data_IF_671358611905
#
_entry.id   IF_671358611905
#
_cell.length_a   1.000
_cell.length_b   1.000
_cell.length_c   1.000
_cell.angle_alpha   90.00
_cell.angle_beta   90.00
_cell.angle_gamma   90.00
#
_symmetry.space_group_name_H-M   'P 1'
#
loop_
_entity.id
_entity.type
_entity.pdbx_description
1 polymer ?
#
# COMPACT_ATOMS: atom_id res chain seq x y z
N UNK A 1 8.54 -3.43 -3.24
CA UNK A 1 8.27 -2.54 -4.11
C UNK A 1 6.83 -3.21 -4.86
N UNK A 2 7.37 -4.50 -5.31
CA UNK A 2 6.38 -4.77 -6.14
C UNK A 2 4.93 -5.80 -5.04
N UNK A 3 6.14 -6.04 -4.24
CA UNK A 3 4.28 -6.79 -3.51
C UNK A 3 3.80 -5.97 -2.30
N UNK A 4 4.38 -4.90 -2.09
CA UNK A 4 3.57 -3.61 -1.82
C UNK A 4 2.68 -2.82 -2.77
N UNK A 5 2.64 -2.82 -3.71
CA UNK A 5 1.80 -2.68 -4.99
C UNK A 5 0.98 -3.45 -5.03
N UNK A 6 1.35 -4.79 -5.47
CA UNK A 6 0.58 -5.67 -5.49
C UNK A 6 -0.61 -5.85 -4.04
N UNK A 7 -0.32 -5.57 -2.64
CA UNK A 7 -0.99 -5.29 -1.74
C UNK A 7 -2.40 -4.53 -1.83
N UNK A 8 -1.38 -3.17 -2.25
CA UNK A 8 -2.45 -2.12 -2.26
C UNK A 8 -3.32 -2.26 -3.39
N UNK A 9 -3.31 -2.76 -4.52
CA UNK A 9 -4.34 -2.95 -5.59
C UNK A 9 -4.83 -4.21 -5.44
N UNK A 10 -5.27 -4.96 -4.11
CA UNK A 10 -5.57 -5.90 -3.67
C UNK A 10 -6.80 -5.73 -2.56
N UNK A 11 -6.36 -4.33 -2.13
CA UNK A 11 -6.85 -4.17 -0.84
C UNK A 11 -7.29 -2.48 -0.88
N UNK A 12 -7.48 -1.71 -1.86
CA UNK A 12 -7.91 -0.47 -2.21
C UNK A 12 -9.05 -0.67 -3.55
N UNK A 13 -10.26 0.09 -3.30
CA UNK A 13 -11.02 -0.52 -4.95
C UNK A 13 -9.67 0.05 -6.21
N UNK A 14 -10.19 -0.55 -7.57
CA UNK A 14 -9.70 -0.21 -8.74
C UNK A 14 -9.73 0.70 -9.51
N UNK A 15 -10.69 2.13 -9.05
CA UNK A 15 -10.54 3.14 -9.70
C UNK A 15 -9.73 4.03 -8.42
N UNK A 16 -9.73 4.01 -7.35
CA UNK A 16 -8.63 4.55 -6.43
C UNK A 16 -6.80 3.91 -6.61
N UNK A 17 -6.77 2.89 -6.95
CA UNK A 17 -5.53 2.36 -7.19
C UNK A 17 -4.95 3.03 -8.61
N UNK A 18 -5.69 2.90 -9.40
CA UNK A 18 -5.86 3.03 -11.21
C UNK A 18 -5.56 5.18 -10.30
N UNK A 19 -6.59 6.01 -10.09
CA UNK A 19 -6.25 6.94 -9.64
C UNK A 19 -4.69 7.47 -9.14
N UNK A 20 -4.36 6.55 -7.98
CA UNK A 20 -3.00 7.23 -7.39
C UNK A 20 -2.37 6.80 -8.28
N UNK A 21 -1.44 5.80 -9.51
CA UNK A 21 -0.90 5.36 -9.80
C UNK A 21 -0.80 6.13 -11.35
N UNK A 22 -2.17 6.51 -11.69
CA UNK A 22 -1.68 7.31 -12.78
C UNK A 22 -1.38 9.05 -12.60
N UNK A 23 -1.67 9.61 -11.11
CA UNK A 23 -1.06 10.61 -10.76
C UNK A 23 0.72 11.11 -11.19
N UNK A 24 0.27 11.79 -11.97
CA UNK A 24 1.67 12.08 -12.36
C UNK A 24 2.31 12.95 -11.25
N UNK A 25 1.84 12.87 -10.18
CA UNK A 25 2.98 13.79 -8.96
C UNK A 25 4.13 12.23 -8.47
N UNK A 26 4.99 12.30 -9.08
CA UNK A 26 6.02 11.51 -8.27
C UNK A 26 6.24 11.67 -7.13
N UNK A 27 5.39 12.53 -6.77
CA UNK A 27 5.47 12.49 -4.83
C UNK A 27 3.80 12.10 -4.34
N UNK A 28 3.07 11.53 -5.46
CA UNK A 28 2.14 11.01 -4.34
C UNK A 28 2.47 9.44 -4.04
N UNK A 29 2.98 9.69 -2.78
CA UNK A 29 4.13 8.52 -1.79
C UNK A 29 2.44 7.43 -1.48
N UNK A 30 3.25 6.32 -1.85
CA UNK A 30 2.16 4.98 -1.55
C UNK A 30 1.86 5.01 -0.24
N UNK A 31 2.53 5.59 0.18
CA UNK A 31 2.52 5.43 1.68
C UNK A 31 1.44 6.20 2.27
N UNK A 32 1.79 7.69 1.72
CA UNK A 32 0.63 8.49 2.33
C UNK A 32 -0.77 8.26 2.17
N UNK A 33 -1.56 7.56 0.70
CA UNK A 33 -2.68 7.00 0.43
C UNK A 33 -2.58 5.75 0.92
N UNK A 34 -2.02 5.00 1.15
CA UNK A 34 -2.18 3.66 2.18
C UNK A 34 -2.46 4.00 3.32
N UNK A 35 -2.20 5.12 3.89
CA UNK A 35 -2.41 5.61 5.65
C UNK A 35 -4.31 5.76 5.40
N UNK A 36 -4.85 6.63 4.18
CA UNK A 36 -5.81 6.96 3.88
C UNK A 36 -6.97 6.14 3.84
N UNK A 37 -6.53 5.02 2.97
CA UNK A 37 -7.51 4.10 2.34
C UNK A 37 -7.41 2.57 3.65
N UNK A 38 -6.53 2.47 3.85
CA UNK A 38 -6.20 1.25 5.08
C UNK A 38 -7.10 1.06 5.82
N UNK A 39 -7.06 0.34 6.89
CA UNK A 39 -7.96 0.10 8.00
C UNK A 39 -6.35 0.11 8.65
N UNK A 40 -6.48 -0.10 9.66
CA UNK A 40 -5.46 -0.07 11.15
C UNK A 40 -4.63 -1.43 11.01
N UNK A 41 -5.08 -2.28 10.67
CA UNK A 41 -4.51 -3.66 10.33
C UNK A 41 -3.61 -3.44 8.89
N UNK A 42 -4.34 -3.62 7.62
CA UNK A 42 -3.79 -3.64 6.60
C UNK A 42 -2.80 -2.36 6.84
N UNK A 43 -3.01 -1.02 7.33
CA UNK A 43 -1.56 -0.32 6.91
C UNK A 43 -0.95 -0.78 7.91
N UNK A 44 -0.70 -2.04 8.92
CA UNK A 44 0.66 -2.25 9.60
C UNK A 44 0.95 -3.37 9.00
N UNK A 45 0.37 -3.94 8.25
CA UNK A 45 0.96 -5.26 7.11
C UNK A 45 1.36 -4.11 6.23
N UNK A 46 1.09 -3.45 5.59
CA UNK A 46 1.29 -2.42 4.32
C UNK A 46 2.89 -1.41 5.03
N UNK A 47 3.21 -0.95 6.09
CA UNK A 47 4.53 -0.64 6.64
C UNK A 47 5.36 -1.92 6.79
N UNK A 48 4.49 -3.69 7.12
CA UNK A 48 5.57 -4.81 7.09
C UNK A 48 6.42 -4.88 5.76
N UNK A 49 5.64 -4.75 4.69
CA UNK A 49 6.57 -5.37 3.34
C UNK A 49 7.06 -4.76 3.03
N UNK A 50 6.85 -3.08 3.70
CA UNK A 50 7.71 -2.24 2.67
C UNK A 50 9.24 -1.83 3.51
N UNK A 51 8.95 -2.55 4.59
CA UNK A 51 10.22 -2.54 5.28
C UNK A 51 11.11 -4.08 5.16
N UNK A 52 10.02 -4.74 5.15
CA UNK A 52 10.78 -6.50 4.78
C UNK A 52 10.21 -7.10 3.98
N UNK A 53 9.99 -6.44 2.83
CA UNK A 53 9.69 -7.19 1.12
C UNK A 53 8.46 -8.06 1.77
N UNK A 54 8.05 -8.55 2.36
CA UNK A 54 7.31 -9.50 2.36
C UNK A 54 6.47 -9.49 3.85
N UNK A 55 5.03 -10.57 4.03
CA UNK A 55 4.43 -10.43 4.89
C UNK A 55 4.49 -11.86 5.90
N UNK A 56 5.97 -12.75 5.84
CA UNK A 56 7.06 -13.23 6.40
C UNK A 56 7.27 -12.62 7.56
N UNK A 57 6.80 -13.56 8.97
CA UNK A 57 7.21 -12.95 10.01
C UNK A 57 6.74 -11.86 11.18
N UNK A 58 5.54 -11.40 10.02
CA UNK A 58 4.13 -10.75 10.59
C UNK A 58 3.89 -11.32 11.63
N UNK A 59 3.92 -10.35 13.19
CA UNK A 59 2.95 -10.99 14.10
C UNK A 59 1.97 -9.13 14.34
N UNK A 60 0.87 -9.61 14.54
CA UNK A 60 0.02 -8.60 15.28
C UNK A 60 -0.33 -8.22 17.05
#
# INVERSE_FOLDING_TARGET
MEEAMAFLKKNMDEDVFTMVMNSQDEKAIPSVLARIYLNEDDWQKYIWIEKHGSLEGFKI
#
